data_IF_834843973929
#
_entry.id   IF_834843973929
#
_cell.length_a   1.000
_cell.length_b   1.000
_cell.length_c   1.000
_cell.angle_alpha   90.00
_cell.angle_beta   90.00
_cell.angle_gamma   90.00
#
_symmetry.space_group_name_H-M   'P 1'
#
loop_
_entity.id
_entity.type
_entity.pdbx_description
1 polymer ?
#
# COMPACT_ATOMS: atom_id res chain seq x y z
N UNK A 1 1.94 17.86 -11.71
CA UNK A 1 0.53 18.24 -11.03
C UNK A 1 1.28 17.84 -10.05
N UNK A 2 1.08 18.41 -8.67
CA UNK A 2 1.04 17.53 -7.13
C UNK A 2 -0.21 16.74 -7.13
N UNK A 3 0.81 15.68 -6.58
CA UNK A 3 -0.54 14.42 -6.39
C UNK A 3 -0.79 15.01 -4.94
N UNK A 4 -2.63 15.31 -4.58
CA UNK A 4 -2.95 15.50 -3.41
C UNK A 4 -2.45 14.66 -2.48
N UNK A 5 -1.68 15.00 -1.47
CA UNK A 5 -1.61 14.71 -0.23
C UNK A 5 -3.18 13.87 0.09
N UNK A 6 -3.21 12.43 0.31
CA UNK A 6 -5.08 12.22 -0.09
C UNK A 6 -5.11 12.39 1.75
N UNK A 7 -5.36 13.22 1.90
CA UNK A 7 -5.85 13.86 3.61
C UNK A 7 -4.68 13.51 4.92
N UNK A 8 -4.90 13.93 5.81
CA UNK A 8 -4.52 13.75 6.72
C UNK A 8 -3.68 12.26 7.27
N UNK A 9 -3.39 10.82 6.88
CA UNK A 9 -2.75 10.15 7.53
C UNK A 9 -3.25 9.76 8.82
N UNK A 10 -4.64 8.96 8.90
CA UNK A 10 -5.27 8.29 10.07
C UNK A 10 -4.32 7.65 11.17
N UNK A 11 -4.77 8.02 12.31
CA UNK A 11 -3.67 8.08 13.37
C UNK A 11 -3.65 6.04 13.55
N UNK A 12 -4.91 5.22 13.32
CA UNK A 12 -5.04 3.71 13.33
C UNK A 12 -4.31 3.14 11.88
N UNK A 13 -3.53 3.86 10.91
CA UNK A 13 -3.24 3.63 10.06
C UNK A 13 -1.97 2.94 10.16
N UNK A 14 -1.31 2.22 9.70
CA UNK A 14 0.17 1.44 9.48
C UNK A 14 0.40 0.91 8.51
N UNK A 15 1.70 0.87 8.14
CA UNK A 15 2.07 0.42 6.71
C UNK A 15 2.26 -0.85 6.44
N UNK A 16 2.48 -1.31 5.70
CA UNK A 16 2.96 -3.17 5.33
C UNK A 16 3.92 -3.80 6.00
N UNK A 17 5.10 -3.44 6.13
CA UNK A 17 5.74 -3.72 7.03
C UNK A 17 5.47 -3.94 8.60
N UNK A 18 4.76 -2.66 9.18
CA UNK A 18 4.47 -2.77 10.35
C UNK A 18 3.02 -3.73 10.49
N UNK A 19 1.98 -4.33 10.03
CA UNK A 19 1.33 -4.61 9.87
C UNK A 19 1.94 -6.23 9.70
N UNK A 20 2.64 -6.60 8.82
CA UNK A 20 3.60 -7.81 8.55
C UNK A 20 4.67 -7.94 10.10
N UNK A 21 4.88 -6.90 10.78
CA UNK A 21 5.16 -7.52 12.18
C UNK A 21 4.36 -8.03 12.93
N UNK A 22 3.41 -7.53 12.93
CA UNK A 22 1.93 -8.20 13.74
C UNK A 22 1.42 -9.30 13.04
N UNK A 23 2.20 -10.09 11.98
CA UNK A 23 1.47 -10.96 11.28
C UNK A 23 0.10 -11.00 10.73
N UNK A 24 0.18 -9.57 10.21
CA UNK A 24 -1.20 -9.46 9.38
C UNK A 24 -0.71 -8.90 7.90
N UNK A 25 -1.81 -8.55 6.94
CA UNK A 25 -1.56 -8.22 5.55
C UNK A 25 -3.25 -7.88 5.03
N UNK A 26 -2.74 -6.70 4.25
CA UNK A 26 -4.26 -5.91 3.84
C UNK A 26 -4.92 -7.44 2.96
N UNK A 27 -6.31 -6.69 3.24
CA UNK A 27 -7.01 -7.82 2.90
C UNK A 27 -7.62 -7.71 1.06
N UNK A 28 -7.58 -6.12 0.86
CA UNK A 28 -7.99 -6.12 -0.29
C UNK A 28 -6.56 -4.36 -0.32
N UNK A 29 -5.81 -5.09 -1.21
CA UNK A 29 -4.06 -4.17 -1.45
C UNK A 29 -4.38 -3.07 -2.24
N UNK A 30 -5.65 -3.33 -3.13
CA UNK A 30 -6.11 -2.26 -3.87
C UNK A 30 -6.27 -0.90 -2.82
N UNK A 31 -6.79 -0.83 -1.83
CA UNK A 31 -7.67 0.03 -0.97
C UNK A 31 -6.96 0.73 0.22
N UNK A 32 -5.79 0.86 0.09
CA UNK A 32 -5.25 1.92 1.04
C UNK A 32 -5.89 3.02 1.49
N UNK A 33 -5.80 2.97 2.52
CA UNK A 33 -6.66 4.30 3.46
C UNK A 33 -5.86 5.77 3.25
N UNK A 34 -4.30 5.61 3.16
CA UNK A 34 -3.15 6.83 2.59
C UNK A 34 -1.62 6.07 2.20
N UNK A 35 -1.68 6.89 0.86
CA UNK A 35 -0.97 6.78 0.14
C UNK A 35 0.62 8.18 0.18
N UNK A 36 1.91 7.72 0.97
CA UNK A 36 2.37 8.87 1.18
C UNK A 36 3.57 8.65 -0.30
N UNK A 37 3.39 9.87 -1.21
CA UNK A 37 4.35 9.59 -1.77
C UNK A 37 5.46 10.23 -1.94
N UNK A 38 6.51 9.96 -2.64
CA UNK A 38 8.05 11.10 -2.57
C UNK A 38 7.86 12.19 -3.15
N UNK A 39 9.00 13.16 -3.68
CA UNK A 39 9.61 14.57 -4.26
C UNK A 39 9.01 14.30 -5.27
N UNK A 40 8.81 12.81 -6.36
CA UNK A 40 8.62 12.88 -7.60
C UNK A 40 6.78 12.45 -7.98
N UNK A 41 6.46 12.08 -6.90
CA UNK A 41 4.57 12.10 -7.12
C UNK A 41 4.55 10.07 -7.09
N UNK A 42 5.65 9.72 -6.47
CA UNK A 42 6.15 7.80 -6.71
C UNK A 42 5.56 7.22 -5.70
N UNK A 43 4.50 6.32 -4.91
CA UNK A 43 3.95 6.11 -4.02
C UNK A 43 5.39 5.38 -3.30
N UNK A 44 5.96 5.94 -1.73
CA UNK A 44 7.11 5.13 -1.35
C UNK A 44 6.41 4.79 -0.15
N UNK A 45 5.28 4.50 0.31
CA UNK A 45 4.87 3.75 1.63
C UNK A 45 3.09 4.28 1.51
N UNK A 46 2.84 3.22 1.84
CA UNK A 46 1.06 2.49 1.84
C UNK A 46 0.83 2.17 3.17
N UNK A 47 -0.49 2.79 3.68
CA UNK A 47 -0.91 2.49 4.94
C UNK A 47 -2.46 1.88 4.75
N UNK A 48 -2.45 0.90 5.24
CA UNK A 48 -4.25 0.39 6.09
C UNK A 48 -4.46 0.76 7.30
N UNK A 49 -5.74 0.93 7.61
CA UNK A 49 -6.29 0.74 8.29
C UNK A 49 -6.42 -0.93 9.04
N UNK A 50 -6.43 -1.66 10.10
CA UNK A 50 -6.45 -2.37 11.13
C UNK A 50 -7.77 -3.39 10.46
N UNK A 51 -9.05 -2.69 10.26
CA UNK A 51 -10.09 -3.64 9.50
C UNK A 51 -9.83 -3.64 7.64
N UNK A 52 -8.89 -2.93 6.72
CA UNK A 52 -8.36 -3.72 5.77
C UNK A 52 -7.33 -4.39 5.88
N UNK A 53 -7.37 -5.10 7.26
CA UNK A 53 -5.91 -6.43 7.55
C UNK A 53 -6.57 -7.75 7.71
N UNK A 54 -6.13 -9.01 7.56
CA UNK A 54 -6.50 -10.32 8.46
C UNK A 54 -5.10 -10.97 8.69
N UNK A 55 -5.00 -11.67 8.98
CA UNK A 55 -4.03 -12.67 9.73
C UNK A 55 -3.18 -13.14 8.28
N UNK A 56 -2.13 -13.43 8.53
CA UNK A 56 -0.74 -13.83 7.59
C UNK A 56 -1.40 -15.68 7.52
N UNK A 57 -1.05 -16.57 6.45
CA UNK A 57 -1.11 -17.55 6.13
C UNK A 57 0.13 -18.17 6.64
N UNK A 58 0.79 -19.13 6.87
CA UNK A 58 1.90 -19.44 6.90
C UNK A 58 2.92 -19.34 6.01
N UNK A 59 2.77 -19.40 4.74
CA UNK A 59 3.44 -19.02 3.46
C UNK A 59 3.64 -17.41 3.71
N UNK A 60 2.59 -16.61 3.77
CA UNK A 60 2.62 -15.07 3.70
C UNK A 60 3.77 -15.12 5.03
N UNK A 61 3.57 -15.58 6.03
CA UNK A 61 4.77 -14.74 6.89
C UNK A 61 5.80 -15.36 6.96
N UNK A 62 5.96 -16.70 6.23
CA UNK A 62 7.46 -17.23 6.05
C UNK A 62 7.98 -16.65 4.74
N UNK A 63 6.92 -15.99 3.85
CA UNK A 63 7.86 -15.10 2.82
C UNK A 63 8.14 -13.68 3.28
N UNK A 64 7.46 -13.18 4.18
CA UNK A 64 7.70 -11.57 4.94
C UNK A 64 8.94 -11.64 5.62
N UNK A 65 9.15 -12.93 6.65
CA UNK A 65 10.13 -13.02 7.01
C UNK A 65 11.84 -13.07 6.65
N UNK A 66 11.28 -14.33 4.96
CA UNK A 66 12.36 -14.32 4.48
C UNK A 66 13.26 -12.81 3.68
N UNK A 67 12.24 -12.25 3.00
CA UNK A 67 12.46 -10.74 3.35
C UNK A 67 11.86 -9.88 3.32
N UNK A 68 11.52 -8.64 3.85
CA UNK A 68 10.48 -7.63 4.71
C UNK A 68 10.32 -7.21 3.03
N UNK A 69 11.74 -6.62 3.24
CA UNK A 69 12.00 -5.37 2.21
C UNK A 69 11.32 -5.62 0.39
N UNK A 70 11.47 -6.65 -0.06
CA UNK A 70 11.08 -7.23 -0.99
C UNK A 70 9.01 -7.47 -0.71
N UNK A 71 8.52 -8.19 0.21
CA UNK A 71 7.39 -8.27 0.80
C UNK A 71 6.66 -7.25 0.27
N UNK A 72 7.45 -6.02 1.50
CA UNK A 72 6.69 -4.56 1.12
C UNK A 72 6.80 -3.69 -0.14
N UNK A 73 7.48 -3.70 -0.93
CA UNK A 73 7.89 -3.74 -2.12
C UNK A 73 7.20 -3.89 -2.84
N UNK A 74 6.47 -5.15 -3.42
CA UNK A 74 5.11 -5.95 -4.04
C UNK A 74 4.09 -4.89 -3.63
N UNK A 75 3.61 -4.59 -2.80
CA UNK A 75 2.22 -3.20 -2.42
C UNK A 75 3.04 -2.14 -3.09
N UNK A 76 3.91 -1.58 -3.20
CA UNK A 76 4.29 0.04 -3.40
C UNK A 76 3.91 -0.44 -4.90
N UNK A 77 4.74 -1.49 -5.89
CA UNK A 77 5.13 -1.62 -7.30
C UNK A 77 3.03 -2.15 -7.58
N UNK A 78 2.24 -2.55 -6.58
CA UNK A 78 0.93 -2.90 -7.36
C UNK A 78 -0.01 -1.92 -6.81
N UNK A 79 0.23 -0.72 -5.73
CA UNK A 79 -0.54 0.31 -5.80
C UNK A 79 -0.03 1.75 -7.28
N UNK A 80 1.34 1.67 -7.38
CA UNK A 80 2.01 2.69 -8.36
C UNK A 80 0.95 2.45 -9.79
N UNK A 81 0.93 0.96 -9.96
CA UNK A 81 0.37 0.14 -11.62
C UNK A 81 -1.00 0.90 -11.42
N UNK A 82 -1.91 0.71 -10.27
CA UNK A 82 -3.11 0.92 -10.25
C UNK A 82 -3.67 2.49 -10.46
N UNK A 83 -2.59 3.32 -9.92
CA UNK A 83 -2.68 4.74 -9.87
C UNK A 83 -2.44 5.06 -11.75
N UNK A 84 -1.62 4.64 -12.00
CA UNK A 84 -1.02 4.31 -13.30
C UNK A 84 -2.12 4.09 -14.68
N UNK A 85 -2.71 2.68 -14.12
CA UNK A 85 -3.84 2.38 -14.96
C UNK A 85 -5.38 3.11 -14.69
N UNK A 86 -5.63 4.08 -13.78
CA UNK A 86 -6.66 4.96 -13.50
C UNK A 86 -6.27 6.34 -13.84
N UNK A 87 -5.46 6.70 -13.81
CA UNK A 87 -4.24 8.12 -14.77
C UNK A 87 -4.45 8.34 -15.95
N UNK A 88 -4.82 6.71 -16.50
CA UNK A 88 -4.74 6.52 -17.90
C UNK A 88 -6.21 6.10 -18.49
N UNK A 89 -7.07 5.66 -17.83
CA UNK A 89 -8.53 5.49 -18.22
C UNK A 89 -9.26 7.29 -17.87
N UNK A 90 -8.85 7.72 -16.98
CA UNK A 90 -9.39 8.90 -16.70
C UNK A 90 -8.79 10.20 -18.31
N UNK A 91 -7.59 9.98 -18.51
CA UNK A 91 -7.03 10.74 -19.84
C UNK A 91 -7.85 10.34 -21.32
N UNK A 92 -8.59 9.15 -20.82
CA UNK A 92 -9.19 8.57 -22.07
C UNK A 92 -11.21 8.53 -22.00
N UNK A 93 -11.59 8.90 -20.85
CA UNK A 93 -12.22 9.28 -20.90
C UNK A 93 -12.85 10.95 -20.78
N UNK A 94 -11.37 11.72 -20.45
CA UNK A 94 -11.99 13.29 -20.30
C UNK A 94 -11.97 13.67 -21.99
#
# INVERSE_FOLDING_TARGET
MRRPKRGPKPENSRTVNQWGMRGRVPIDPLKPEYVWDNYYGVPQSIYYLEDNTREMTEEERADFLADRKAFCQRYVKLIAAEIERLEEEAREKG
#
